data_IF_227347075419
#
_entry.id   IF_227347075419
#
_cell.length_a   1.000
_cell.length_b   1.000
_cell.length_c   1.000
_cell.angle_alpha   90.00
_cell.angle_beta   90.00
_cell.angle_gamma   90.00
#
_symmetry.space_group_name_H-M   'P 1'
#
loop_
_entity.id
_entity.type
_entity.pdbx_description
1 polymer ?
#
# COMPACT_ATOMS: atom_id res chain seq x y z
N UNK A 1 1.21 2.45 23.57
CA UNK A 1 2.14 3.14 22.75
C UNK A 1 0.92 3.49 21.18
N UNK A 2 1.61 4.79 20.80
CA UNK A 2 0.49 4.61 19.60
C UNK A 2 1.02 3.66 18.37
N UNK A 3 0.07 3.66 17.40
CA UNK A 3 0.17 2.74 16.58
C UNK A 3 0.85 3.03 15.15
N UNK A 4 1.49 2.76 14.02
CA UNK A 4 2.24 3.22 13.18
C UNK A 4 1.41 2.91 11.81
N UNK A 5 1.05 4.32 11.20
CA UNK A 5 0.20 3.42 9.53
C UNK A 5 0.96 3.96 8.32
N UNK A 6 0.32 3.15 7.31
CA UNK A 6 1.25 3.55 5.87
C UNK A 6 -0.02 3.79 5.22
N UNK A 7 -0.35 4.77 4.38
CA UNK A 7 -1.36 4.78 3.14
C UNK A 7 -0.91 4.95 1.53
N UNK A 8 -1.21 4.55 0.88
CA UNK A 8 -0.82 4.53 -0.77
C UNK A 8 -1.99 4.56 -1.59
N UNK A 9 -1.84 6.11 -2.23
CA UNK A 9 -3.13 5.68 -3.35
C UNK A 9 -2.34 5.48 -4.20
N UNK A 10 -3.22 4.98 -5.09
CA UNK A 10 -3.04 4.52 -6.82
C UNK A 10 -4.07 4.42 -7.79
N UNK A 11 -3.56 4.73 -8.80
CA UNK A 11 -4.55 4.84 -10.28
C UNK A 11 -4.21 3.54 -10.77
N UNK A 12 -4.89 2.75 -11.37
CA UNK A 12 -4.86 1.85 -11.94
C UNK A 12 -4.94 2.04 -13.12
N UNK A 13 -4.09 1.45 -14.54
CA UNK A 13 -5.02 1.47 -15.90
C UNK A 13 -5.88 1.18 -16.29
N UNK A 14 -6.91 1.68 -17.03
CA UNK A 14 -7.40 1.49 -17.61
C UNK A 14 -7.83 -0.49 -18.01
N UNK A 15 -8.55 -1.20 -17.51
CA UNK A 15 -8.50 -2.45 -18.31
C UNK A 15 -7.53 -3.57 -17.19
N UNK A 16 -6.99 -2.87 -16.07
CA UNK A 16 -5.85 -3.80 -15.09
C UNK A 16 -6.29 -3.78 -13.95
N UNK A 17 -7.90 -3.58 -13.42
CA UNK A 17 -8.07 -3.62 -12.51
C UNK A 17 -8.16 -4.77 -11.53
N UNK A 18 -8.38 -5.99 -12.30
CA UNK A 18 -8.46 -7.50 -12.18
C UNK A 18 -7.01 -7.76 -12.42
N UNK A 19 -6.16 -7.25 -12.99
CA UNK A 19 -4.97 -7.88 -12.48
C UNK A 19 -4.12 -6.86 -11.03
N UNK A 20 -4.36 -5.92 -10.80
CA UNK A 20 -4.02 -5.31 -9.98
C UNK A 20 -4.45 -5.88 -8.34
N UNK A 21 -5.74 -6.36 -8.44
CA UNK A 21 -6.04 -6.83 -7.09
C UNK A 21 -6.10 -8.60 -7.32
N UNK A 22 -5.75 -9.22 -8.13
CA UNK A 22 -4.98 -10.16 -7.85
C UNK A 22 -3.73 -10.56 -7.22
N UNK A 23 -2.88 -9.30 -8.11
CA UNK A 23 -1.24 -9.00 -7.33
C UNK A 23 -1.37 -8.87 -6.07
N UNK A 24 -2.76 -7.49 -5.61
CA UNK A 24 -2.85 -7.12 -4.09
C UNK A 24 -2.85 -8.33 -3.40
N UNK A 25 -4.06 -9.00 -3.44
CA UNK A 25 -4.39 -10.05 -2.74
C UNK A 25 -3.14 -11.06 -2.55
N UNK A 26 -1.83 -11.18 -2.98
CA UNK A 26 -0.72 -11.84 -2.67
C UNK A 26 0.12 -10.97 -1.47
N UNK A 27 -0.38 -10.44 -1.04
CA UNK A 27 0.30 -9.16 0.19
C UNK A 27 -0.22 -10.46 1.40
N UNK A 28 0.64 -10.86 2.44
CA UNK A 28 0.72 -11.45 3.64
C UNK A 28 1.16 -10.65 4.78
N UNK A 29 0.19 -10.00 5.20
CA UNK A 29 0.59 -9.35 6.50
C UNK A 29 1.09 -10.42 7.60
N UNK A 30 0.81 -11.07 7.48
CA UNK A 30 1.29 -12.30 8.75
C UNK A 30 3.02 -12.49 8.49
N UNK A 31 3.35 -12.54 7.15
CA UNK A 31 4.71 -12.59 7.02
C UNK A 31 5.76 -11.62 6.90
N UNK A 32 4.85 -10.40 7.80
CA UNK A 32 5.64 -9.01 8.19
C UNK A 32 5.97 -8.96 9.67
N UNK A 33 6.95 -8.81 10.33
CA UNK A 33 6.66 -8.77 11.88
C UNK A 33 6.20 -7.17 12.11
N UNK A 34 5.29 -7.33 13.19
CA UNK A 34 4.98 -6.15 13.60
C UNK A 34 3.89 -5.00 12.58
N UNK A 35 3.54 -6.32 11.45
CA UNK A 35 2.25 -5.52 10.50
C UNK A 35 0.96 -6.28 11.15
N UNK A 36 -0.21 -5.23 11.71
CA UNK A 36 -1.37 -5.54 12.83
C UNK A 36 -2.07 -5.83 11.34
N UNK A 37 -2.56 -5.19 10.65
CA UNK A 37 -3.70 -5.19 9.24
C UNK A 37 -3.21 -4.49 8.47
N UNK A 38 -3.97 -4.89 7.64
CA UNK A 38 -3.81 -4.18 5.69
C UNK A 38 -5.22 -4.91 5.15
N UNK A 39 -5.26 -3.44 4.38
CA UNK A 39 -6.97 -3.14 3.73
C UNK A 39 -6.50 -2.93 1.97
N UNK A 40 -7.22 -2.65 1.84
CA UNK A 40 -7.56 -2.18 -0.16
C UNK A 40 -8.43 -1.78 -0.48
N UNK A 41 -8.59 -0.09 -0.43
CA UNK A 41 -9.99 -0.01 -0.57
C UNK A 41 -10.08 0.41 -2.35
N UNK A 42 -11.40 0.27 -2.31
CA UNK A 42 -11.72 0.44 -4.24
C UNK A 42 -12.93 1.40 -3.95
N UNK A 43 -12.00 2.57 -4.69
CA UNK A 43 -12.92 4.44 -4.35
C UNK A 43 -13.62 4.30 -5.51
N UNK A 44 -13.40 3.60 -6.59
CA UNK A 44 -14.24 3.52 -7.91
C UNK A 44 -13.13 4.34 -9.00
N UNK A 45 -13.92 3.81 -10.23
CA UNK A 45 -12.96 4.20 -11.12
C UNK A 45 -11.24 4.41 -11.58
N UNK A 46 -11.11 3.14 -11.28
CA UNK A 46 -9.91 2.72 -11.07
C UNK A 46 -8.62 3.41 -9.98
N UNK A 47 -9.25 4.14 -9.08
CA UNK A 47 -8.88 4.55 -7.55
C UNK A 47 -8.59 3.46 -6.56
N UNK A 48 -7.69 3.35 -6.07
CA UNK A 48 -7.35 2.34 -4.72
C UNK A 48 -6.62 3.13 -3.89
N UNK A 49 -7.05 2.12 -2.67
CA UNK A 49 -5.47 2.96 -1.42
C UNK A 49 -5.59 1.87 -0.61
N UNK A 50 -4.41 1.61 -0.41
CA UNK A 50 -3.68 0.87 0.46
C UNK A 50 -3.92 1.13 1.92
N UNK A 51 -4.27 0.58 2.89
CA UNK A 51 -3.72 0.63 3.89
C UNK A 51 -3.28 -0.54 5.06
N UNK A 52 -2.43 0.41 5.43
CA UNK A 52 -1.41 -1.48 6.09
C UNK A 52 -1.17 -0.14 7.89
N UNK A 53 -1.49 -0.77 8.66
CA UNK A 53 -1.46 -0.70 10.29
C UNK A 53 -0.65 -1.24 11.04
N UNK A 54 1.01 -1.03 11.55
CA UNK A 54 2.07 -1.63 12.05
C UNK A 54 2.52 -1.00 13.52
N UNK A 55 2.87 -1.94 14.18
CA UNK A 55 3.02 -1.61 15.76
C UNK A 55 3.94 -0.24 16.01
N UNK A 56 4.51 0.04 15.34
CA UNK A 56 5.70 1.05 15.15
C UNK A 56 6.73 1.55 13.72
N UNK A 57 7.46 2.45 13.85
CA UNK A 57 7.97 2.91 12.57
C UNK A 57 8.99 1.89 12.81
N UNK A 58 9.70 1.27 13.69
CA UNK A 58 10.64 0.34 13.07
C UNK A 58 10.17 -0.95 12.52
N UNK A 59 9.06 -1.16 12.63
CA UNK A 59 8.67 -2.23 11.97
C UNK A 59 8.03 -2.03 10.66
N UNK A 60 7.80 -1.18 10.30
CA UNK A 60 8.25 -0.74 8.85
C UNK A 60 8.73 -0.73 8.36
N UNK A 61 9.80 0.13 8.93
CA UNK A 61 11.33 0.62 8.27
C UNK A 61 12.01 -1.00 7.59
N UNK A 62 11.70 -2.33 9.07
CA UNK A 62 12.68 -3.35 8.77
C UNK A 62 12.06 -3.90 7.58
N UNK A 63 10.59 -3.72 7.49
CA UNK A 63 9.60 -4.71 5.98
C UNK A 63 10.05 -3.76 4.74
N UNK A 64 10.43 -2.38 4.48
CA UNK A 64 10.72 -1.40 3.47
C UNK A 64 11.27 -2.63 2.22
N UNK A 65 12.26 -3.07 2.43
CA UNK A 65 12.59 -3.79 1.18
C UNK A 65 12.17 -4.81 0.55
N UNK A 66 10.85 -5.72 1.34
CA UNK A 66 10.15 -6.55 0.95
C UNK A 66 8.49 -5.68 0.43
N UNK A 67 8.52 -4.70 1.06
CA UNK A 67 7.43 -3.84 0.54
C UNK A 67 7.59 -3.08 -0.86
N UNK A 68 8.68 -2.73 -1.17
CA UNK A 68 8.97 -2.51 -2.34
C UNK A 68 9.14 -3.49 -3.32
N UNK A 69 9.64 -4.72 -3.01
CA UNK A 69 9.50 -5.52 -3.95
C UNK A 69 7.85 -6.25 -4.17
N UNK A 70 7.29 -6.23 -3.48
CA UNK A 70 5.43 -6.37 -3.76
C UNK A 70 5.01 -4.97 -4.29
N UNK A 71 5.19 -3.36 -4.40
CA UNK A 71 5.18 -2.74 -5.08
C UNK A 71 5.26 -2.85 -6.42
N UNK A 72 6.80 -3.61 -6.89
CA UNK A 72 7.00 -3.57 -7.87
C UNK A 72 6.56 -4.49 -9.01
N UNK A 73 5.39 -5.34 -8.26
CA UNK A 73 4.67 -6.77 -9.19
C UNK A 73 3.53 -5.64 -9.28
N UNK A 74 3.34 -4.96 -8.49
CA UNK A 74 1.72 -3.54 -9.16
C UNK A 74 2.09 -2.94 -10.16
N UNK A 75 3.61 -2.42 -10.40
CA UNK A 75 3.30 -1.31 -11.13
C UNK A 75 3.21 -1.02 -12.70
N UNK A 76 3.42 -2.41 -13.14
CA UNK A 76 2.39 -2.56 -14.51
C UNK A 76 1.05 -2.27 -14.50
N UNK A 77 0.69 -2.76 -13.56
CA UNK A 77 -1.04 -2.13 -13.62
C UNK A 77 -1.29 -0.91 -13.21
N UNK A 78 -0.61 -0.09 -12.63
CA UNK A 78 -0.35 1.39 -12.55
C UNK A 78 -0.27 2.46 -13.70
N UNK A 79 -1.08 3.66 -13.47
CA UNK A 79 -1.31 4.50 -13.82
C UNK A 79 -0.48 5.88 -13.16
N UNK A 80 0.29 6.64 -13.58
CA UNK A 80 0.98 7.76 -13.25
C UNK A 80 -0.28 8.56 -12.28
N UNK A 81 -0.07 9.09 -11.20
CA UNK A 81 -1.20 10.35 -10.72
C UNK A 81 -0.36 11.58 -11.31
N UNK A 82 0.75 11.53 -10.93
CA UNK A 82 0.66 13.20 -11.20
C UNK A 82 2.65 12.92 -11.72
N UNK A 83 3.14 14.20 -12.64
CA UNK A 83 4.87 13.64 -12.82
C UNK A 83 5.26 14.13 -11.34
N UNK A 84 5.24 14.43 -10.27
CA UNK A 84 5.21 14.74 -8.98
C UNK A 84 5.27 13.74 -8.23
N UNK A 85 4.42 13.02 -8.30
CA UNK A 85 3.98 11.47 -7.25
C UNK A 85 4.64 9.85 -8.23
N UNK A 86 4.74 10.50 -9.46
CA UNK A 86 4.57 9.04 -10.13
C UNK A 86 3.42 8.17 -10.31
N UNK A 87 4.14 6.68 -9.75
CA UNK A 87 2.33 6.07 -9.79
C UNK A 87 1.91 5.72 -8.32
N UNK A 88 2.60 6.35 -7.35
CA UNK A 88 2.05 6.21 -5.77
C UNK A 88 2.12 7.44 -5.28
N UNK A 89 0.86 7.47 -4.19
CA UNK A 89 1.06 9.07 -3.13
C UNK A 89 0.47 8.26 -1.99
N UNK A 90 1.89 7.85 -1.57
CA UNK A 90 2.21 7.59 -0.08
C UNK A 90 1.95 8.66 1.35
N UNK A 91 1.81 8.11 2.28
CA UNK A 91 1.89 9.04 3.25
C UNK A 91 2.06 7.65 4.29
N UNK A 92 2.62 8.27 5.86
CA UNK A 92 3.17 7.86 6.40
C UNK A 92 2.84 8.20 8.03
N UNK A 93 2.86 7.91 9.09
CA UNK A 93 2.53 8.73 10.76
C UNK A 93 2.01 7.74 11.42
N UNK A 94 2.01 8.59 12.54
CA UNK A 94 2.00 8.19 13.74
C UNK A 94 0.30 8.08 14.03
N UNK A 95 -0.36 6.82 14.40
CA UNK A 95 -2.06 7.02 14.48
C UNK A 95 -2.08 7.56 15.85
N UNK A 96 -2.82 9.01 15.47
CA UNK A 96 -3.42 9.65 16.83
C UNK A 96 -5.17 9.47 17.38
N UNK A 97 -5.60 9.04 16.59
CA UNK A 97 -6.91 8.23 16.52
C UNK A 97 -7.31 7.15 16.24
N UNK A 98 -7.86 6.06 16.72
CA UNK A 98 -8.29 5.12 16.53
C UNK A 98 -9.60 4.65 16.67
#
# INVERSE_FOLDING_TARGET
MANFASSVRFQVKTGQENAFLEAVKKFDASQHTGCLSHQVIDAGNGRFQSNVVWENEAAIAAARPNLIKFLDTLRPTLAEISPELGVTDPISGTIVKE
#
